data_IF_187488884577
#
_entry.id   IF_187488884577
#
_cell.length_a   1.000
_cell.length_b   1.000
_cell.length_c   1.000
_cell.angle_alpha   90.00
_cell.angle_beta   90.00
_cell.angle_gamma   90.00
#
_symmetry.space_group_name_H-M   'P 1'
#
loop_
_entity.id
_entity.type
_entity.pdbx_description
1 polymer ?
#
# COMPACT_ATOMS: atom_id res chain seq x y z
N UNK A 1 2.91 14.40 -18.92
CA UNK A 1 3.39 13.45 -18.41
C UNK A 1 2.05 12.53 -17.85
N UNK A 2 1.61 11.38 -18.20
CA UNK A 2 0.91 10.45 -17.29
C UNK A 2 1.55 9.99 -16.36
N UNK A 3 0.72 10.88 -15.07
CA UNK A 3 0.59 10.18 -13.74
C UNK A 3 -0.01 8.82 -13.81
N UNK A 4 0.34 7.68 -14.10
CA UNK A 4 0.12 6.38 -14.34
C UNK A 4 -0.43 6.57 -12.26
N UNK A 5 -1.90 6.14 -13.03
CA UNK A 5 -1.81 5.79 -11.14
C UNK A 5 -1.25 4.92 -10.77
N UNK A 6 -0.40 4.56 -10.03
CA UNK A 6 -0.12 2.69 -9.76
C UNK A 6 -0.96 1.95 -9.12
N UNK A 7 -1.50 1.65 -9.34
CA UNK A 7 -2.24 0.50 -8.91
C UNK A 7 -2.28 -0.25 -7.62
N UNK A 8 -2.95 -0.84 -6.94
CA UNK A 8 -2.93 -1.32 -5.40
C UNK A 8 -1.73 -2.31 -5.28
N UNK A 9 -1.70 -3.30 -6.38
CA UNK A 9 -0.52 -4.48 -6.57
C UNK A 9 0.68 -3.70 -7.12
N UNK A 10 1.26 -2.64 -7.83
CA UNK A 10 2.34 -2.16 -7.85
C UNK A 10 2.81 -1.33 -6.51
N UNK A 11 1.95 -1.10 -5.74
CA UNK A 11 2.36 -0.28 -4.54
C UNK A 11 2.42 -1.33 -3.25
N UNK A 12 1.83 -2.63 -3.74
CA UNK A 12 1.85 -3.46 -2.54
C UNK A 12 3.86 -4.20 -3.23
N UNK A 13 4.02 -4.64 -4.59
CA UNK A 13 5.37 -4.89 -5.05
C UNK A 13 6.17 -4.21 -4.22
N UNK A 14 6.21 -2.46 -4.53
CA UNK A 14 7.38 -2.03 -4.13
C UNK A 14 7.37 -1.64 -2.19
N UNK A 15 6.33 -2.16 -1.71
CA UNK A 15 6.60 -2.01 -0.27
C UNK A 15 7.22 -3.61 -0.27
N UNK A 16 7.06 -4.81 -0.35
CA UNK A 16 7.74 -6.20 -0.67
C UNK A 16 9.24 -5.88 -1.08
N UNK A 17 9.13 -5.18 -1.58
CA UNK A 17 10.78 -4.43 -1.83
C UNK A 17 11.86 -3.54 -1.67
N UNK A 18 10.77 -2.73 -0.48
CA UNK A 18 11.64 -2.27 0.74
C UNK A 18 11.22 -2.62 2.26
N UNK A 19 10.84 -3.80 2.27
CA UNK A 19 10.64 -4.75 3.16
C UNK A 19 11.91 -5.35 3.00
N UNK A 20 12.04 -6.77 1.86
CA UNK A 20 13.22 -6.88 1.39
C UNK A 20 14.92 -6.30 2.03
N UNK A 21 14.75 -4.76 1.37
CA UNK A 21 16.32 -3.98 1.57
C UNK A 21 16.27 -4.09 2.54
N UNK A 22 15.33 -3.91 4.03
CA UNK A 22 15.58 -4.17 5.44
C UNK A 22 16.27 -5.29 5.66
N UNK A 23 15.74 -6.50 5.31
CA UNK A 23 15.95 -8.04 5.72
C UNK A 23 17.51 -8.43 4.83
N UNK A 24 17.47 -7.99 4.28
CA UNK A 24 19.00 -7.96 3.62
C UNK A 24 20.23 -7.81 4.40
N UNK A 25 20.30 -8.89 4.97
CA UNK A 25 21.69 -9.17 6.22
C UNK A 25 22.99 -9.10 5.51
N UNK A 26 23.04 -9.10 4.32
CA UNK A 26 24.65 -8.69 3.80
C UNK A 26 24.78 -7.23 3.23
N UNK A 27 23.42 -6.62 3.22
CA UNK A 27 23.63 -4.85 3.02
C UNK A 27 23.70 -4.43 4.71
N UNK A 28 24.54 -3.46 4.22
CA UNK A 28 24.64 -2.55 5.88
C UNK A 28 24.12 -1.12 4.82
N UNK A 29 22.72 -1.00 5.33
CA UNK A 29 22.31 0.61 4.96
C UNK A 29 23.01 1.61 5.03
N UNK A 30 22.87 2.68 4.74
CA UNK A 30 23.52 3.74 5.39
C UNK A 30 22.21 4.43 5.83
N UNK A 31 22.16 5.00 6.76
CA UNK A 31 21.09 5.90 7.91
C UNK A 31 20.18 6.32 6.91
N UNK A 32 20.92 7.42 5.98
CA UNK A 32 19.75 8.07 5.11
C UNK A 32 19.27 7.69 3.96
N UNK A 33 19.34 6.70 3.42
CA UNK A 33 18.83 5.67 2.45
C UNK A 33 17.76 5.22 3.46
N UNK A 34 18.09 4.26 4.07
CA UNK A 34 17.20 3.42 5.76
C UNK A 34 15.90 4.47 5.98
N UNK A 35 16.28 5.73 5.93
CA UNK A 35 15.24 6.62 6.76
C UNK A 35 14.30 7.06 5.32
N UNK A 36 15.24 7.42 4.23
CA UNK A 36 14.11 7.53 3.01
C UNK A 36 13.37 5.98 2.14
N UNK A 37 14.37 5.38 2.33
CA UNK A 37 13.17 4.12 2.55
C UNK A 37 11.95 3.64 2.91
N UNK A 38 12.17 3.76 4.63
CA UNK A 38 11.32 3.94 5.83
C UNK A 38 10.04 4.68 5.26
N UNK A 39 10.50 6.29 5.02
CA UNK A 39 9.58 6.87 4.99
C UNK A 39 8.48 6.66 3.85
N UNK A 40 9.35 6.12 2.56
CA UNK A 40 8.78 5.80 1.45
C UNK A 40 7.71 4.77 1.75
N UNK A 41 8.02 3.67 2.80
CA UNK A 41 7.13 2.42 2.95
C UNK A 41 5.80 3.17 3.79
N UNK A 42 6.01 4.03 4.77
CA UNK A 42 5.39 4.61 5.22
C UNK A 42 3.92 5.28 4.35
N UNK A 43 4.44 5.72 3.70
CA UNK A 43 3.57 6.86 2.79
C UNK A 43 2.63 5.61 1.61
N UNK A 44 3.44 4.07 1.36
CA UNK A 44 2.64 3.35 0.40
C UNK A 44 1.67 2.55 1.53
N UNK A 45 1.98 2.43 2.81
CA UNK A 45 1.54 1.70 3.39
C UNK A 45 -0.05 2.79 3.89
N UNK A 46 0.15 3.75 4.13
CA UNK A 46 -1.53 5.03 4.22
C UNK A 46 -1.86 5.21 2.74
N UNK A 47 -1.34 5.17 1.85
CA UNK A 47 -2.13 4.56 0.45
C UNK A 47 -2.75 3.27 0.12
N UNK A 48 -2.42 2.34 0.47
CA UNK A 48 -3.17 0.70 0.63
C UNK A 48 -3.83 0.79 1.11
N UNK A 49 -3.69 1.47 2.72
CA UNK A 49 -5.04 1.32 3.44
C UNK A 49 -6.24 2.18 3.05
N UNK A 50 -5.69 3.31 2.69
CA UNK A 50 -6.99 4.12 1.94
C UNK A 50 -7.16 3.28 1.24
N UNK A 51 -7.22 2.60 0.04
CA UNK A 51 -7.58 2.05 -0.78
C UNK A 51 -8.46 1.26 -0.75
N UNK A 52 -8.25 0.01 0.32
CA UNK A 52 -8.72 -1.11 1.13
C UNK A 52 -9.76 -0.88 1.77
N UNK A 53 -9.79 0.42 2.69
CA UNK A 53 -10.91 1.27 2.92
C UNK A 53 -12.12 1.65 2.08
N UNK A 54 -11.66 2.34 1.17
CA UNK A 54 -12.47 2.86 -0.76
C UNK A 54 -13.42 1.24 -0.86
N UNK A 55 -12.47 0.11 -1.27
CA UNK A 55 -13.02 -1.20 -1.32
C UNK A 55 -13.51 -1.64 -0.45
N UNK A 56 -13.58 -1.74 0.64
CA UNK A 56 -15.08 -1.97 1.82
C UNK A 56 -16.24 -1.63 1.81
N UNK A 57 -16.33 -0.63 1.47
CA UNK A 57 -16.90 0.71 1.76
C UNK A 57 -17.87 0.31 0.67
N UNK A 58 -17.29 0.13 -0.32
CA UNK A 58 -17.98 -0.30 -1.94
C UNK A 58 -18.99 -1.18 -2.00
N UNK A 59 -18.25 -2.64 -0.70
CA UNK A 59 -18.53 -3.80 -0.49
C UNK A 59 -19.87 -3.93 0.28
N UNK A 60 -19.95 -2.64 0.97
CA UNK A 60 -20.84 -2.84 2.64
C UNK A 60 -22.25 -1.78 1.53
N UNK A 61 -22.07 -1.19 0.77
CA UNK A 61 -22.99 -0.60 0.17
C UNK A 61 -24.10 -1.47 -1.11
N UNK A 62 -23.02 -2.03 -1.59
CA UNK A 62 -23.57 -3.50 -2.65
C UNK A 62 -24.67 -4.32 -1.14
N UNK A 63 -23.98 -4.63 0.10
CA UNK A 63 -24.52 -5.60 1.06
C UNK A 63 -26.19 -4.67 1.47
N UNK A 64 -26.00 -3.76 1.80
CA UNK A 64 -26.77 -2.99 1.83
C UNK A 64 -27.84 -2.90 1.46
N UNK A 65 -27.69 -2.28 -0.04
CA UNK A 65 -28.87 -2.57 -0.77
C UNK A 65 -29.63 -4.10 -1.05
N UNK A 66 -29.13 -4.81 -1.02
CA UNK A 66 -29.77 -5.94 -0.97
C UNK A 66 -30.13 -6.52 0.35
N UNK A 67 -29.67 -6.36 1.58
CA UNK A 67 -30.39 -6.35 2.80
C UNK A 67 -31.37 -5.41 3.15
N UNK A 68 -31.87 -4.61 2.13
CA UNK A 68 -33.23 -3.96 2.42
C UNK A 68 -34.37 -4.35 1.91
N UNK A 69 -33.83 -5.15 1.26
CA UNK A 69 -34.74 -6.04 0.09
C UNK A 69 -35.76 -7.01 0.88
N UNK A 70 -35.46 -7.38 1.61
CA UNK A 70 -36.43 -8.48 3.35
C UNK A 70 -37.28 -7.27 4.30
#
# INVERSE_FOLDING_TARGET
>A
MSNKKQDIQSKLKRLDELVAYFEDSDNTPDIDSSLSNYEEAMKLVAEIKTELQGVTLKIKEIQAKYSSED
#
